data_IF_012362273186
#
_entry.id   IF_012362273186
#
_cell.length_a   1.000
_cell.length_b   1.000
_cell.length_c   1.000
_cell.angle_alpha   90.00
_cell.angle_beta   90.00
_cell.angle_gamma   90.00
#
_symmetry.space_group_name_H-M   'P 1'
#
loop_
_entity.id
_entity.type
_entity.pdbx_description
1 polymer ?
#
# COMPACT_ATOMS: atom_id res chain seq x y z
N UNK A 1 2.27 -2.97 5.34
CA UNK A 1 2.28 -2.82 3.73
C UNK A 1 1.52 -1.82 3.55
N UNK A 2 2.24 -0.59 2.63
CA UNK A 2 1.48 0.30 1.92
C UNK A 2 1.47 0.22 0.39
N UNK A 3 0.81 -0.09 0.10
CA UNK A 3 0.27 -0.43 -1.37
C UNK A 3 -0.68 0.34 -2.46
N UNK A 4 0.07 0.51 -3.31
CA UNK A 4 -0.59 1.57 -4.52
C UNK A 4 -0.25 1.23 -6.23
N UNK A 5 -0.83 0.85 -6.81
CA UNK A 5 -0.56 0.16 -8.13
C UNK A 5 -1.65 1.11 -9.43
N UNK A 6 -0.95 1.03 -10.30
CA UNK A 6 -1.45 1.40 -11.81
C UNK A 6 -2.37 0.49 -12.16
N UNK A 7 -3.85 0.66 -12.74
CA UNK A 7 -5.32 -0.20 -13.08
C UNK A 7 -5.10 -0.79 -14.19
N UNK A 8 -3.98 -1.03 -15.01
CA UNK A 8 -3.19 -2.08 -15.64
C UNK A 8 -2.63 -3.27 -15.17
N UNK A 9 -2.51 -3.02 -14.65
CA UNK A 9 -1.45 -4.16 -13.44
C UNK A 9 -2.53 -5.36 -12.73
N UNK A 10 -2.14 -6.60 -12.12
CA UNK A 10 -3.28 -7.20 -11.44
C UNK A 10 -2.41 -7.01 -9.79
N UNK A 11 -3.56 -6.90 -9.09
CA UNK A 11 -3.43 -6.82 -7.42
C UNK A 11 -3.05 -7.73 -6.65
N UNK A 12 -3.55 -8.59 -7.14
CA UNK A 12 -3.87 -10.13 -6.86
C UNK A 12 -2.60 -10.82 -7.48
N UNK A 13 -1.86 -10.64 -8.33
CA UNK A 13 -0.60 -11.19 -8.75
C UNK A 13 0.45 -10.84 -8.43
N UNK A 14 0.52 -10.01 -8.08
CA UNK A 14 1.61 -9.04 -7.32
C UNK A 14 1.66 -9.23 -6.19
N UNK A 15 0.56 -9.42 -4.88
CA UNK A 15 0.47 -9.69 -3.64
C UNK A 15 0.53 -10.87 -3.08
N UNK A 16 0.27 -11.79 -4.42
CA UNK A 16 -0.01 -13.63 -3.91
C UNK A 16 1.50 -14.19 -3.41
N UNK A 17 2.88 -14.31 -3.89
CA UNK A 17 3.81 -14.36 -3.80
C UNK A 17 4.16 -14.31 -2.43
N UNK A 18 3.79 -13.09 -1.99
CA UNK A 18 4.33 -12.39 -0.66
C UNK A 18 3.21 -12.36 0.71
N UNK A 19 1.81 -12.88 0.52
CA UNK A 19 0.59 -12.63 1.40
C UNK A 19 1.18 -13.40 2.86
N UNK A 20 2.13 -14.53 2.74
CA UNK A 20 2.23 -14.84 3.76
C UNK A 20 3.08 -14.51 4.36
N UNK A 21 3.68 -13.11 4.70
CA UNK A 21 4.55 -12.46 5.41
C UNK A 21 3.71 -10.89 5.66
N UNK A 22 2.56 -10.90 4.87
CA UNK A 22 2.26 -9.31 5.42
C UNK A 22 0.90 -9.40 6.61
N UNK A 23 1.51 -8.66 7.65
CA UNK A 23 0.67 -8.69 9.13
C UNK A 23 -0.44 -7.54 8.71
N UNK A 24 0.00 -6.49 7.86
CA UNK A 24 -1.00 -5.41 7.67
C UNK A 24 -1.08 -4.65 6.61
N UNK A 25 -2.19 -4.13 5.90
CA UNK A 25 -2.09 -3.68 4.51
C UNK A 25 -2.52 -2.00 4.73
N UNK A 26 -2.27 -1.24 4.49
CA UNK A 26 -2.55 0.06 4.11
C UNK A 26 -2.65 0.28 2.20
N UNK A 27 -3.38 0.45 1.87
CA UNK A 27 -4.13 0.12 0.16
C UNK A 27 -4.09 2.40 0.13
N UNK A 28 -3.92 2.89 -0.65
CA UNK A 28 -3.34 4.35 -1.35
C UNK A 28 -3.43 4.56 -2.55
N UNK A 29 -4.27 5.55 -2.86
CA UNK A 29 -4.47 6.16 -4.67
C UNK A 29 -3.21 6.73 -5.02
N UNK A 30 -3.12 6.81 -6.06
CA UNK A 30 -2.22 7.53 -6.38
C UNK A 30 -2.25 9.05 -6.99
N UNK A 31 -2.42 9.92 -6.43
CA UNK A 31 -2.88 11.32 -6.70
C UNK A 31 -2.51 12.02 -7.86
N UNK A 32 -1.33 11.87 -8.29
CA UNK A 32 -0.66 12.19 -9.58
C UNK A 32 -1.26 11.36 -10.52
N UNK A 33 -1.86 10.28 -11.15
CA UNK A 33 -2.14 9.47 -12.18
C UNK A 33 -2.99 9.07 -12.31
N UNK A 34 -3.95 9.41 -13.53
CA UNK A 34 -5.28 8.83 -14.08
C UNK A 34 -5.75 7.66 -14.03
N UNK A 35 -4.06 6.26 -13.95
CA UNK A 35 -4.63 5.17 -14.93
C UNK A 35 -4.49 4.51 -13.11
N UNK A 36 -4.90 4.69 -11.83
CA UNK A 36 -4.36 4.11 -10.94
C UNK A 36 -5.98 3.38 -10.22
N UNK A 37 -5.24 2.62 -9.74
CA UNK A 37 -6.97 1.82 -8.98
C UNK A 37 -6.97 3.25 -7.70
N UNK A 38 -8.21 2.95 -7.22
CA UNK A 38 -8.62 3.74 -6.31
C UNK A 38 -8.01 2.97 -4.39
N UNK A 39 -8.26 3.25 -3.50
CA UNK A 39 -7.52 2.08 -2.53
C UNK A 39 -8.70 1.62 -2.28
N UNK A 40 -9.97 1.63 -2.29
CA UNK A 40 -10.90 0.78 -1.81
C UNK A 40 -10.87 0.06 -3.07
N UNK A 41 -10.77 -0.22 -4.22
CA UNK A 41 -10.43 -1.35 -5.42
C UNK A 41 -9.27 -2.16 -5.02
N UNK A 42 -7.77 -1.55 -4.42
CA UNK A 42 -6.93 -2.48 -4.13
C UNK A 42 -7.19 -3.28 -2.85
N UNK A 43 -8.15 -2.84 -1.61
CA UNK A 43 -8.05 -3.06 -0.79
C UNK A 43 -9.28 -4.38 -1.19
N UNK A 44 -10.43 -4.49 -1.94
CA UNK A 44 -11.13 -5.43 -2.54
C UNK A 44 -10.26 -6.22 -3.12
N UNK A 45 -9.55 -6.27 -4.07
CA UNK A 45 -8.75 -7.01 -4.71
C UNK A 45 -7.36 -7.67 -3.10
N UNK A 46 -6.96 -6.69 -2.47
CA UNK A 46 -6.02 -7.46 -1.72
C UNK A 46 -6.83 -8.60 -0.50
N UNK A 47 -7.55 -8.32 0.00
CA UNK A 47 -8.96 -8.95 1.07
C UNK A 47 -9.31 -10.12 0.14
N UNK A 48 -9.38 -10.63 -1.12
CA UNK A 48 -9.93 -11.40 -2.23
C UNK A 48 -9.01 -12.22 -2.14
N UNK A 49 -7.73 -12.37 -1.68
CA UNK A 49 -6.92 -13.45 -1.92
C UNK A 49 -6.35 -13.44 -0.85
N UNK A 50 -6.83 -13.34 0.55
CA UNK A 50 -7.26 -13.67 1.71
C UNK A 50 -6.28 -12.63 2.66
N UNK A 51 -5.79 -11.36 2.68
CA UNK A 51 -5.14 -10.49 3.42
C UNK A 51 -6.12 -9.20 4.34
N UNK A 52 -6.79 -10.55 5.07
CA UNK A 52 -7.76 -9.74 5.77
C UNK A 52 -7.73 -8.31 6.50
N UNK A 53 -6.25 -8.12 7.13
CA UNK A 53 -6.16 -6.76 7.95
C UNK A 53 -5.57 -6.12 6.56
N UNK A 54 -6.35 -5.16 5.98
CA UNK A 54 -6.37 -4.00 4.66
C UNK A 54 -7.42 -3.18 5.01
N UNK A 55 -6.89 -2.16 5.12
CA UNK A 55 -7.52 -1.20 5.22
C UNK A 55 -7.15 0.53 4.10
N UNK A 56 -8.45 0.70 3.22
CA UNK A 56 -7.98 2.03 1.91
C UNK A 56 -7.73 2.59 2.91
N UNK A 57 -6.45 4.14 2.50
CA UNK A 57 -6.65 5.01 3.17
C UNK A 57 -6.43 6.26 2.36
N UNK A 58 -6.69 7.52 2.71
CA UNK A 58 -6.75 9.19 1.47
C UNK A 58 -5.15 9.44 1.10
N UNK A 59 -4.66 9.01 1.82
CA UNK A 59 -3.12 10.00 2.28
C UNK A 59 -1.76 8.61 2.14
N UNK A 60 -0.53 8.85 2.15
CA UNK A 60 0.58 8.02 2.73
C UNK A 60 0.55 8.46 4.34
N UNK A 61 0.59 9.91 4.89
CA UNK A 61 0.83 9.70 6.17
C UNK A 61 -0.29 8.73 6.78
N UNK A 62 -1.79 8.74 6.40
CA UNK A 62 -2.35 8.01 7.18
C UNK A 62 -1.87 6.57 7.03
N UNK A 63 -1.94 5.93 5.71
CA UNK A 63 -1.23 4.70 5.64
C UNK A 63 -0.10 4.47 6.49
N UNK A 64 0.79 5.37 6.72
CA UNK A 64 1.90 5.55 7.85
C UNK A 64 1.14 4.94 9.18
N UNK A 65 0.62 6.07 9.76
CA UNK A 65 0.20 6.09 10.79
C UNK A 65 -0.75 4.82 10.97
N UNK A 66 -1.40 4.15 10.21
CA UNK A 66 -2.76 3.34 10.45
C UNK A 66 -1.68 1.55 10.60
N UNK A 67 -0.52 2.22 10.38
CA UNK A 67 0.83 0.80 9.94
C UNK A 67 1.70 0.69 11.46
N UNK A 68 1.69 2.10 11.70
CA UNK A 68 2.79 2.32 12.97
C UNK A 68 1.98 1.84 14.10
N UNK A 69 2.50 0.86 15.37
CA UNK A 69 2.68 0.08 16.70
C UNK A 69 3.67 0.85 17.16
N UNK A 70 3.53 1.57 18.45
CA UNK A 70 4.50 2.14 18.70
C UNK A 70 4.83 1.02 19.85
N UNK A 71 4.05 0.55 20.40
CA UNK A 71 4.34 -0.56 21.76
C UNK A 71 5.46 -2.45 20.73
N UNK A 72 5.04 -2.04 19.16
CA UNK A 72 5.85 -3.37 18.92
C UNK A 72 7.29 -2.30 17.74
N UNK A 73 8.16 -3.13 18.52
CA UNK A 73 9.62 -2.34 17.92
C UNK A 73 10.51 -3.48 17.72
N UNK A 74 11.57 -3.66 16.77
CA UNK A 74 11.20 -3.17 15.52
C UNK A 74 10.19 -3.53 14.34
N UNK A 75 9.78 -2.71 14.43
CA UNK A 75 8.56 -2.84 13.07
C UNK A 75 9.26 -3.07 11.68
N UNK A 76 8.57 -3.49 10.71
CA UNK A 76 8.98 -2.98 9.13
C UNK A 76 8.20 -2.92 8.13
N UNK A 77 8.17 -1.37 7.42
CA UNK A 77 7.49 -1.17 6.16
C UNK A 77 7.79 -1.55 5.08
N UNK A 78 6.55 -1.77 4.26
CA UNK A 78 7.18 -1.92 2.51
C UNK A 78 6.41 -1.40 2.24
N UNK A 79 6.79 -0.40 1.32
CA UNK A 79 5.99 -0.10 0.48
C UNK A 79 6.02 -0.06 -0.71
N UNK A 80 5.51 -0.35 -2.24
CA UNK A 80 5.17 -1.40 -3.28
C UNK A 80 3.81 -1.05 -4.27
N UNK A 81 4.32 -1.73 -5.11
CA UNK A 81 3.00 -2.39 -6.23
C UNK A 81 3.46 -0.76 -7.68
N UNK A 82 3.76 0.50 -7.21
CA UNK A 82 4.23 1.19 -8.59
C UNK A 82 5.27 2.19 -8.45
N UNK A 83 6.16 2.48 -8.98
CA UNK A 83 7.61 3.25 -9.24
C UNK A 83 6.96 4.97 -8.90
N UNK A 84 5.67 4.98 -9.24
CA UNK A 84 4.84 6.36 -9.31
C UNK A 84 4.58 6.59 -7.76
N UNK A 85 4.11 5.55 -6.80
CA UNK A 85 3.94 5.65 -5.31
C UNK A 85 5.44 5.77 -4.67
N UNK A 86 6.97 5.18 -4.89
CA UNK A 86 8.00 5.10 -4.71
C UNK A 86 8.26 5.96 -4.49
N UNK A 87 7.78 7.09 -5.62
CA UNK A 87 8.06 8.99 -6.27
C UNK A 87 7.07 9.84 -5.45
N UNK A 88 6.48 9.54 -5.11
CA UNK A 88 5.20 10.32 -4.16
C UNK A 88 5.60 10.09 -2.47
N UNK A 89 6.26 8.86 -2.31
CA UNK A 89 6.80 8.70 -0.70
C UNK A 89 8.07 9.18 -0.51
N UNK A 90 8.90 9.06 -1.18
CA UNK A 90 10.08 10.01 -1.57
C UNK A 90 10.35 11.57 -1.28
N UNK A 91 9.23 12.28 -2.55
CA UNK A 91 8.81 13.55 -2.23
C UNK A 91 8.27 14.26 -0.93
N UNK A 92 7.49 13.30 -0.73
CA UNK A 92 6.59 13.56 0.92
C UNK A 92 7.48 13.73 2.13
N UNK A 93 8.73 12.59 2.13
CA UNK A 93 9.45 12.68 3.02
C UNK A 93 10.69 13.31 2.73
N UNK A 94 11.28 14.13 2.07
CA UNK A 94 12.02 15.19 1.78
C UNK A 94 13.30 14.19 2.39
N UNK A 95 13.62 12.85 1.79
CA UNK A 95 15.33 12.06 1.80
C UNK A 95 15.46 12.60 1.10
N UNK A 96 16.14 13.54 0.48
CA UNK A 96 17.27 14.02 -0.77
C UNK A 96 17.30 15.46 0.22
#
# INVERSE_FOLDING_TARGET
VIFGMLSTKKPEEFLDPIKHFINSVSTVHITDEMACFSAEELAKATTAIGIKNCHPQISFDQAFNNLIDPSQDPSRILACGSLYLAGLILRENKSF
#
